data_IF_094777748519
#
_entry.id   IF_094777748519
#
_cell.length_a   1.000
_cell.length_b   1.000
_cell.length_c   1.000
_cell.angle_alpha   90.00
_cell.angle_beta   90.00
_cell.angle_gamma   90.00
#
_symmetry.space_group_name_H-M   'P 1'
#
loop_
_entity.id
_entity.type
_entity.pdbx_description
1 polymer ?
#
# COMPACT_ATOMS: atom_id res chain seq x y z
N UNK A 1 23.19 12.43 -1.22
CA UNK A 1 22.64 11.74 -0.36
C UNK A 1 21.32 11.02 -1.57
N UNK A 2 20.90 9.48 -1.75
CA UNK A 2 20.40 9.26 -2.25
C UNK A 2 18.65 9.38 -2.07
N UNK A 3 17.77 10.12 -2.58
CA UNK A 3 16.11 9.80 -1.88
C UNK A 3 15.28 8.96 -2.93
N UNK A 4 14.57 8.46 -1.92
CA UNK A 4 13.52 8.13 -2.82
C UNK A 4 12.15 8.45 -2.89
N UNK A 5 10.87 7.99 -3.74
CA UNK A 5 9.74 8.56 -3.28
C UNK A 5 9.16 7.86 -1.78
N UNK A 6 8.16 8.65 -1.71
CA UNK A 6 7.37 8.18 -0.42
C UNK A 6 6.42 6.94 -0.76
N UNK A 7 6.17 5.99 -0.04
CA UNK A 7 5.64 4.75 -0.11
C UNK A 7 4.26 5.02 -0.97
N UNK A 8 3.53 5.87 -0.27
CA UNK A 8 2.05 6.49 -0.80
C UNK A 8 2.04 6.40 -2.31
N UNK A 9 3.01 7.47 -2.65
CA UNK A 9 2.95 7.02 -4.60
C UNK A 9 3.62 5.81 -4.83
N UNK A 10 4.63 5.21 -4.52
CA UNK A 10 4.62 3.94 -4.81
C UNK A 10 3.51 2.75 -4.53
N UNK A 11 2.71 2.95 -3.57
CA UNK A 11 1.79 2.26 -3.95
C UNK A 11 0.49 2.66 -4.68
N UNK A 12 0.17 4.36 -5.02
CA UNK A 12 -0.53 4.36 -5.53
C UNK A 12 -0.13 3.98 -7.29
N UNK A 13 1.37 3.80 -7.43
CA UNK A 13 1.37 3.10 -9.06
C UNK A 13 1.21 1.75 -9.37
N UNK A 14 1.74 1.18 -8.13
CA UNK A 14 1.41 -0.04 -8.07
C UNK A 14 -0.25 -0.47 -8.37
N UNK A 15 -1.49 0.45 -7.43
CA UNK A 15 -2.63 0.13 -7.65
C UNK A 15 -3.43 0.38 -9.07
N UNK A 16 -3.08 1.63 -9.84
CA UNK A 16 -3.31 1.77 -11.48
C UNK A 16 -2.92 0.79 -12.12
N UNK A 17 -1.86 -0.22 -12.14
CA UNK A 17 -1.29 -1.51 -13.09
C UNK A 17 -2.36 -2.32 -12.55
N UNK A 18 -2.91 -2.61 -11.60
CA UNK A 18 -3.74 -3.92 -11.27
C UNK A 18 -4.74 -4.08 -12.04
N UNK A 19 -5.54 -3.35 -12.86
CA UNK A 19 -6.55 -3.60 -13.88
C UNK A 19 -5.71 -3.92 -14.96
N UNK A 20 -4.69 -3.86 -15.60
CA UNK A 20 -3.93 -4.40 -16.34
C UNK A 20 -3.49 -5.83 -16.21
N UNK A 21 -3.49 -5.81 -15.14
CA UNK A 21 -2.85 -7.65 -14.84
C UNK A 21 -4.36 -8.82 -14.42
N UNK A 22 -5.58 -7.94 -14.48
CA UNK A 22 -6.81 -9.00 -14.21
C UNK A 22 -6.92 -8.80 -12.65
N UNK A 23 -6.12 -8.27 -11.72
CA UNK A 23 -5.97 -8.05 -10.11
C UNK A 23 -6.84 -7.37 -9.77
N UNK A 24 -7.35 -8.02 -8.39
CA UNK A 24 -8.76 -7.39 -7.63
C UNK A 24 -7.91 -7.53 -6.35
N UNK A 25 -7.90 -6.21 -5.90
CA UNK A 25 -7.48 -5.64 -4.02
C UNK A 25 -8.24 -5.75 -3.64
N UNK A 26 -8.29 -6.79 -2.42
CA UNK A 26 -8.93 -6.42 -0.65
C UNK A 26 -9.10 -5.33 -0.62
N UNK A 27 -10.23 -4.50 0.15
CA UNK A 27 -9.86 -3.48 0.85
C UNK A 27 -10.38 -3.93 2.23
N UNK A 28 -9.43 -3.42 2.95
CA UNK A 28 -9.00 -3.67 4.67
C UNK A 28 -10.66 -3.16 5.31
N UNK A 29 -11.27 -3.94 6.22
CA UNK A 29 -11.98 -3.31 6.84
C UNK A 29 -11.24 -2.45 8.09
N UNK A 30 -12.03 -1.68 8.70
CA UNK A 30 -12.04 -0.79 9.75
C UNK A 30 -11.57 -1.63 10.90
N UNK A 31 -11.83 -2.52 11.24
CA UNK A 31 -11.65 -3.89 12.00
C UNK A 31 -10.12 -4.41 11.89
N UNK A 32 -9.97 -4.50 10.93
CA UNK A 32 -8.51 -5.42 10.02
C UNK A 32 -7.91 -4.10 10.33
N UNK A 33 -7.74 -2.69 9.76
CA UNK A 33 -6.42 -2.06 9.76
C UNK A 33 -6.25 -1.50 11.39
N UNK A 34 -7.31 -1.47 11.77
CA UNK A 34 -6.99 -1.18 13.27
C UNK A 34 -6.56 -1.93 14.00
N UNK A 35 -6.70 -3.55 13.84
CA UNK A 35 -6.03 -4.92 14.48
C UNK A 35 -4.59 -4.70 13.89
N UNK A 36 -4.16 -4.64 12.49
CA UNK A 36 -2.62 -4.92 12.19
C UNK A 36 -1.71 -3.17 12.37
N UNK A 37 -2.68 -2.33 13.05
CA UNK A 37 -2.13 -0.70 12.79
C UNK A 37 -1.64 -0.35 11.65
N UNK A 38 -2.57 -0.26 10.62
CA UNK A 38 -2.19 0.51 9.21
C UNK A 38 -3.40 1.24 8.84
N UNK A 39 -3.28 2.43 8.30
CA UNK A 39 -4.54 2.98 7.81
C UNK A 39 -5.42 2.43 6.56
N UNK A 40 -6.24 2.40 6.56
CA UNK A 40 -7.28 1.75 5.86
C UNK A 40 -6.63 1.42 3.96
N UNK A 41 -6.05 3.00 3.95
CA UNK A 41 -5.89 2.90 2.39
C UNK A 41 -4.35 3.21 2.15
N UNK A 42 -3.61 2.83 2.91
CA UNK A 42 -2.45 2.71 3.33
C UNK A 42 -1.14 3.88 4.16
N UNK A 43 -0.02 3.70 3.65
CA UNK A 43 0.81 2.75 3.48
C UNK A 43 0.59 1.54 4.41
N UNK A 44 0.63 0.23 4.08
CA UNK A 44 0.21 -0.91 4.37
C UNK A 44 1.49 -1.46 4.77
N UNK A 45 2.83 -1.08 4.54
CA UNK A 45 4.14 -1.13 5.51
C UNK A 45 4.75 -0.17 5.90
N UNK A 46 5.74 -0.73 6.50
CA UNK A 46 6.95 0.13 7.17
C UNK A 46 8.06 0.74 6.23
N UNK A 47 8.79 1.91 6.35
CA UNK A 47 9.79 1.95 5.62
C UNK A 47 11.05 1.29 5.51
N UNK A 48 11.25 0.14 6.37
CA UNK A 48 11.94 -0.88 6.35
C UNK A 48 12.08 -2.07 5.60
N UNK A 49 10.34 -2.49 5.31
CA UNK A 49 10.74 -3.42 4.63
C UNK A 49 10.50 -3.66 3.33
N UNK A 50 10.79 -5.12 3.03
CA UNK A 50 12.34 -4.61 1.67
C UNK A 50 10.83 -5.11 0.38
N UNK A 51 9.64 -5.69 0.96
CA UNK A 51 8.53 -5.41 -0.17
C UNK A 51 7.78 -5.74 0.29
#
# INVERSE_FOLDING_TARGET
EVYTLPKELDEEVARLHLGKLGAHLTKLTKKQADYIGVPQDGPFKAENYRY
#
